data_IF_381143056020
#
_entry.id   IF_381143056020
#
_cell.length_a   1.000
_cell.length_b   1.000
_cell.length_c   1.000
_cell.angle_alpha   90.00
_cell.angle_beta   90.00
_cell.angle_gamma   90.00
#
_symmetry.space_group_name_H-M   'P 1'
#
loop_
_entity.id
_entity.type
_entity.pdbx_description
1 polymer ?
#
# COMPACT_ATOMS: atom_id res chain seq x y z
N UNK A 1 -21.92 60.69 -14.42
CA UNK A 1 -22.68 60.52 -15.35
C UNK A 1 -23.51 59.16 -15.38
N UNK A 2 -24.63 58.81 -15.13
CA UNK A 2 -25.37 57.80 -15.90
C UNK A 2 -24.88 56.15 -15.45
N UNK A 3 -26.01 55.16 -14.94
CA UNK A 3 -26.36 54.54 -15.38
C UNK A 3 -26.55 53.17 -14.77
N UNK A 4 -26.80 52.40 -14.24
CA UNK A 4 -27.19 50.95 -13.74
C UNK A 4 -27.85 50.65 -14.79
N UNK A 5 -27.63 49.23 -15.35
CA UNK A 5 -29.07 48.21 -14.99
C UNK A 5 -28.44 46.60 -14.66
N UNK A 6 -29.97 46.16 -13.96
CA UNK A 6 -29.97 44.98 -13.88
C UNK A 6 -29.71 44.05 -14.71
N UNK A 7 -29.83 42.99 -14.26
CA UNK A 7 -30.32 41.18 -14.65
C UNK A 7 -29.42 40.47 -15.52
N UNK A 8 -29.35 39.52 -15.60
CA UNK A 8 -30.63 37.99 -15.71
C UNK A 8 -29.55 36.81 -15.09
N UNK A 9 -30.75 36.17 -14.69
CA UNK A 9 -30.40 34.46 -14.63
C UNK A 9 -30.27 33.76 -15.36
N UNK A 10 -29.39 32.55 -15.21
CA UNK A 10 -29.36 31.14 -16.26
C UNK A 10 -28.72 30.06 -15.45
N UNK A 11 -29.34 28.80 -14.95
CA UNK A 11 -29.65 27.62 -15.54
C UNK A 11 -28.50 27.87 -16.66
N UNK A 12 -27.84 25.81 -16.12
CA UNK A 12 -27.97 25.13 -16.19
C UNK A 12 -26.85 24.32 -15.88
N UNK A 13 -27.00 23.20 -15.35
CA UNK A 13 -26.45 21.64 -15.83
C UNK A 13 -25.31 21.26 -15.64
N UNK A 14 -24.86 19.86 -14.71
CA UNK A 14 -24.04 18.74 -14.86
C UNK A 14 -23.94 17.85 -16.42
N UNK A 15 -22.90 17.57 -16.58
CA UNK A 15 -22.65 16.28 -17.18
C UNK A 15 -22.54 15.04 -16.31
N UNK A 16 -23.09 14.14 -17.10
CA UNK A 16 -23.40 12.91 -16.56
C UNK A 16 -22.47 12.21 -17.69
N UNK A 17 -21.72 10.98 -17.08
CA UNK A 17 -21.64 9.69 -18.05
C UNK A 17 -21.19 9.65 -19.20
N UNK A 18 -20.11 8.79 -19.53
CA UNK A 18 -19.76 8.41 -20.95
C UNK A 18 -20.38 7.21 -21.14
N UNK A 19 -21.19 7.01 -22.51
CA UNK A 19 -21.65 5.88 -22.75
C UNK A 19 -20.87 5.17 -23.96
N UNK A 20 -19.63 4.38 -23.84
CA UNK A 20 -19.15 3.52 -25.23
C UNK A 20 -20.24 3.19 -26.00
N UNK A 21 -19.59 3.50 -27.48
CA UNK A 21 -20.62 3.04 -28.80
C UNK A 21 -19.97 1.64 -29.29
N UNK A 22 -21.09 0.63 -29.65
CA UNK A 22 -20.48 -0.56 -30.10
C UNK A 22 -20.36 -0.58 -31.83
N UNK A 23 -19.38 -0.71 -32.11
CA UNK A 23 -18.58 -1.30 -33.39
C UNK A 23 -17.37 -1.76 -32.95
N UNK A 24 -16.64 -3.21 -33.89
CA UNK A 24 -15.77 -4.18 -33.64
C UNK A 24 -15.93 -4.89 -32.74
N UNK A 25 -16.25 -6.03 -33.28
CA UNK A 25 -15.68 -7.51 -33.39
C UNK A 25 -16.78 -8.16 -34.03
N UNK A 26 -16.19 -8.54 -35.22
CA UNK A 26 -15.94 -9.30 -35.88
C UNK A 26 -14.59 -10.26 -36.14
N UNK A 27 -14.49 -11.53 -36.29
CA UNK A 27 -13.09 -12.71 -36.84
C UNK A 27 -13.42 -13.16 -35.69
N UNK A 28 -13.99 -14.45 -35.43
CA UNK A 28 -13.00 -15.44 -34.73
C UNK A 28 -14.06 -16.48 -35.48
N UNK A 29 -12.75 -17.51 -35.99
CA UNK A 29 -13.69 -18.77 -36.93
C UNK A 29 -14.63 -20.12 -36.00
N UNK A 30 -14.68 -20.23 -36.89
CA UNK A 30 -16.16 -21.84 -36.38
C UNK A 30 -15.33 -23.15 -36.62
N UNK A 31 -14.98 -24.26 -35.49
CA UNK A 31 -14.75 -25.25 -35.48
C UNK A 31 -15.91 -26.48 -36.32
N UNK A 32 -16.17 -26.92 -36.90
CA UNK A 32 -16.42 -28.01 -37.41
C UNK A 32 -16.57 -29.53 -37.13
N UNK A 33 -17.35 -30.53 -36.13
CA UNK A 33 -17.02 -32.05 -35.95
C UNK A 33 -18.32 -32.64 -35.05
N UNK A 34 -19.05 -33.06 -36.08
CA UNK A 34 -19.79 -34.10 -36.00
C UNK A 34 -19.99 -34.87 -34.59
N UNK A 35 -20.94 -35.01 -33.96
CA UNK A 35 -21.72 -36.24 -33.18
C UNK A 35 -23.12 -36.67 -33.43
N UNK A 36 -23.35 -38.00 -33.85
CA UNK A 36 -24.54 -38.71 -34.73
C UNK A 36 -25.34 -39.12 -33.04
N UNK A 37 -26.87 -39.45 -33.26
CA UNK A 37 -28.34 -39.54 -32.63
C UNK A 37 -28.20 -40.18 -31.42
N UNK A 38 -29.32 -39.49 -30.41
CA UNK A 38 -30.26 -40.07 -29.20
C UNK A 38 -30.81 -40.95 -29.64
N UNK A 39 -30.90 -42.69 -29.18
CA UNK A 39 -32.33 -43.42 -29.37
C UNK A 39 -32.64 -43.65 -27.62
N UNK A 40 -34.05 -44.29 -27.33
CA UNK A 40 -34.75 -43.76 -26.49
C UNK A 40 -35.26 -44.91 -25.35
N UNK A 41 -35.25 -44.95 -24.45
CA UNK A 41 -35.20 -45.81 -23.34
C UNK A 41 -34.78 -45.72 -22.05
N UNK A 42 -35.72 -45.28 -21.56
CA UNK A 42 -35.54 -44.80 -19.66
C UNK A 42 -36.38 -43.68 -18.99
N UNK A 43 -37.93 -43.90 -19.20
CA UNK A 43 -39.00 -43.49 -18.57
C UNK A 43 -39.45 -44.62 -18.14
N UNK A 44 -38.95 -45.61 -17.26
CA UNK A 44 -39.78 -46.20 -16.44
C UNK A 44 -39.06 -46.88 -15.48
N UNK A 45 -38.13 -46.98 -14.34
CA UNK A 45 -37.20 -47.24 -13.56
C UNK A 45 -37.72 -46.42 -12.46
N UNK A 46 -38.16 -45.23 -12.54
CA UNK A 46 -37.77 -43.89 -11.42
C UNK A 46 -39.19 -43.96 -10.55
N UNK A 47 -39.88 -44.79 -10.11
CA UNK A 47 -41.25 -44.82 -9.86
C UNK A 47 -41.13 -45.98 -8.61
N UNK A 48 -40.15 -47.05 -8.33
CA UNK A 48 -40.06 -48.33 -7.32
C UNK A 48 -38.54 -48.51 -6.78
N UNK A 49 -38.37 -47.40 -6.05
CA UNK A 49 -37.28 -47.52 -5.22
C UNK A 49 -37.52 -46.63 -4.02
N UNK A 50 -38.73 -45.79 -4.36
CA UNK A 50 -39.12 -44.35 -2.87
C UNK A 50 -39.83 -44.94 -1.97
N UNK A 51 -40.02 -46.68 -1.72
CA UNK A 51 -40.82 -46.88 -0.87
C UNK A 51 -40.37 -48.06 0.15
N UNK A 52 -38.52 -47.98 0.52
CA UNK A 52 -38.23 -49.11 1.25
C UNK A 52 -37.37 -48.47 2.39
N UNK A 53 -37.11 -47.23 2.39
CA UNK A 53 -36.55 -46.59 3.32
C UNK A 53 -36.36 -45.17 4.01
N UNK A 54 -37.95 -45.69 4.53
CA UNK A 54 -38.59 -44.92 6.02
C UNK A 54 -39.57 -45.92 6.74
N UNK A 55 -38.72 -46.39 7.33
CA UNK A 55 -39.24 -46.75 8.93
C UNK A 55 -38.13 -46.97 9.63
N UNK A 56 -36.77 -46.96 9.69
CA UNK A 56 -36.08 -47.50 10.71
C UNK A 56 -35.24 -45.72 10.88
N UNK A 57 -34.87 -45.28 10.53
CA UNK A 57 -34.08 -43.80 10.82
C UNK A 57 -35.16 -42.73 11.62
N UNK A 58 -36.62 -43.14 11.93
CA UNK A 58 -37.53 -42.09 12.88
C UNK A 58 -37.15 -42.23 14.16
N UNK A 59 -37.21 -43.95 14.49
CA UNK A 59 -36.89 -43.81 15.70
C UNK A 59 -35.56 -44.35 16.70
N UNK A 60 -34.45 -43.63 15.71
CA UNK A 60 -33.15 -43.17 15.91
C UNK A 60 -32.91 -41.41 16.12
N UNK A 61 -33.66 -40.76 16.07
CA UNK A 61 -34.11 -39.64 15.95
C UNK A 61 -35.01 -39.05 17.40
N UNK A 62 -36.07 -39.94 17.54
CA UNK A 62 -36.53 -39.52 18.78
C UNK A 62 -36.21 -39.66 19.99
N UNK A 63 -35.13 -41.11 20.26
CA UNK A 63 -34.19 -41.39 21.26
C UNK A 63 -33.16 -40.39 21.50
N UNK A 64 -32.80 -39.51 20.40
CA UNK A 64 -31.81 -38.67 20.91
C UNK A 64 -31.93 -37.08 20.85
N UNK A 65 -33.39 -37.34 21.20
CA UNK A 65 -34.26 -35.71 21.68
C UNK A 65 -34.39 -35.62 22.75
N UNK A 66 -34.29 -37.16 23.46
CA UNK A 66 -34.67 -36.88 25.19
C UNK A 66 -33.46 -37.38 26.09
N UNK A 67 -32.33 -37.30 25.44
CA UNK A 67 -31.36 -37.14 26.09
C UNK A 67 -29.98 -36.17 26.48
N UNK A 68 -30.80 -34.65 25.25
CA UNK A 68 -30.13 -33.60 25.61
C UNK A 68 -31.34 -32.82 26.55
N UNK A 69 -31.92 -32.97 27.41
CA UNK A 69 -32.81 -32.24 28.30
C UNK A 69 -32.31 -33.30 29.93
N UNK A 70 -31.39 -33.51 30.52
CA UNK A 70 -30.64 -33.72 31.36
C UNK A 70 -29.64 -33.50 31.47
N UNK A 71 -28.51 -32.71 30.95
CA UNK A 71 -27.50 -32.59 31.52
C UNK A 71 -26.99 -30.90 31.37
N UNK A 72 -26.40 -30.73 33.17
CA UNK A 72 -25.67 -29.26 33.32
C UNK A 72 -26.50 -28.38 33.68
N UNK A 73 -26.74 -27.30 34.43
CA UNK A 73 -27.52 -26.35 34.49
C UNK A 73 -26.24 -25.29 35.05
N UNK A 74 -24.91 -26.03 34.08
CA UNK A 74 -23.96 -24.48 33.87
C UNK A 74 -24.87 -23.43 33.34
N UNK A 75 -24.98 -22.61 34.76
CA UNK A 75 -25.46 -21.07 34.09
C UNK A 75 -23.83 -20.70 33.84
N UNK A 76 -23.73 -20.64 32.16
CA UNK A 76 -22.82 -19.86 31.36
C UNK A 76 -23.86 -18.42 31.65
N UNK A 77 -23.03 -18.03 33.26
CA UNK A 77 -23.82 -16.55 33.02
C UNK A 77 -22.86 -15.63 31.90
N UNK A 78 -22.68 -16.39 31.12
CA UNK A 78 -22.11 -15.07 29.24
C UNK A 78 -22.77 -13.97 29.09
N UNK A 79 -22.16 -12.93 29.52
CA UNK A 79 -23.13 -11.68 29.05
C UNK A 79 -23.72 -11.80 27.86
N UNK A 80 -24.86 -11.68 27.79
CA UNK A 80 -25.05 -11.77 26.26
C UNK A 80 -24.82 -10.26 25.38
N UNK A 81 -23.79 -10.04 24.65
CA UNK A 81 -23.06 -9.62 24.22
C UNK A 81 -23.74 -8.14 23.17
N UNK A 82 -24.83 -8.86 22.94
CA UNK A 82 -26.37 -7.86 22.22
C UNK A 82 -27.04 -7.30 22.96
N UNK A 83 -27.23 -7.88 24.80
CA UNK A 83 -27.59 -7.00 25.50
C UNK A 83 -27.30 -5.89 26.02
N UNK A 84 -26.06 -5.47 25.86
CA UNK A 84 -25.36 -4.50 25.93
C UNK A 84 -25.61 -3.09 24.99
N UNK A 85 -25.61 -1.57 25.76
CA UNK A 85 -25.87 -0.38 25.21
C UNK A 85 -25.12 -0.31 24.08
N UNK A 86 -25.60 0.81 22.89
CA UNK A 86 -24.69 0.92 22.00
C UNK A 86 -23.85 1.66 22.47
N UNK A 87 -23.62 2.40 22.98
CA UNK A 87 -22.67 3.16 23.63
C UNK A 87 -21.57 2.41 24.34
N UNK A 88 -21.69 0.96 25.10
CA UNK A 88 -20.58 0.34 25.04
C UNK A 88 -20.20 -0.41 24.46
N UNK A 89 -21.01 -1.04 23.23
CA UNK A 89 -20.48 -1.34 22.21
C UNK A 89 -19.60 -0.61 21.74
N UNK A 90 -19.85 0.72 21.40
CA UNK A 90 -18.91 1.93 20.69
C UNK A 90 -17.72 1.65 21.30
N UNK A 91 -17.77 2.09 22.95
CA UNK A 91 -16.74 2.09 23.84
C UNK A 91 -15.79 0.99 23.58
N UNK A 92 -16.15 -0.31 23.60
CA UNK A 92 -15.75 -1.33 22.99
C UNK A 92 -14.72 -1.71 21.94
N UNK A 93 -15.31 -1.14 21.05
CA UNK A 93 -15.09 -1.06 19.48
C UNK A 93 -13.48 0.16 19.51
N UNK A 94 -13.81 1.28 19.80
CA UNK A 94 -12.59 2.18 19.74
C UNK A 94 -11.36 1.96 20.05
N UNK A 95 -11.21 0.74 21.21
CA UNK A 95 -10.20 0.19 21.76
C UNK A 95 -10.02 -1.13 20.67
N UNK A 96 -10.13 -1.54 19.42
CA UNK A 96 -9.66 -2.38 18.58
C UNK A 96 -9.34 -1.67 17.38
N UNK A 97 -9.22 -2.15 16.01
CA UNK A 97 -8.22 -1.19 14.76
C UNK A 97 -9.79 -1.14 14.04
N UNK A 98 -9.13 0.35 13.29
CA UNK A 98 -10.50 0.53 12.36
C UNK A 98 -11.07 -0.80 11.07
N UNK A 99 -9.85 -1.68 11.13
CA UNK A 99 -10.40 -3.24 10.04
C UNK A 99 -11.24 -4.10 11.03
N UNK A 100 -10.62 -4.06 12.14
CA UNK A 100 -11.62 -5.07 13.27
C UNK A 100 -13.02 -4.46 13.39
N UNK A 101 -13.17 -3.01 13.58
CA UNK A 101 -14.24 -2.12 13.98
C UNK A 101 -15.07 -2.18 12.47
N UNK A 102 -14.88 -2.13 10.97
CA UNK A 102 -15.08 -2.39 10.25
C UNK A 102 -16.00 -4.09 9.93
N UNK A 103 -14.73 -4.95 9.68
CA UNK A 103 -15.13 -6.48 10.61
C UNK A 103 -16.56 -6.24 11.42
N UNK A 104 -16.36 -6.22 12.94
CA UNK A 104 -17.36 -6.35 14.13
C UNK A 104 -19.03 -5.89 13.48
N UNK A 105 -18.97 -4.95 12.64
CA UNK A 105 -19.80 -3.99 12.31
C UNK A 105 -20.77 -5.10 11.02
N UNK A 106 -20.34 -6.24 11.00
CA UNK A 106 -21.14 -7.25 9.91
C UNK A 106 -21.80 -8.20 10.50
N UNK A 107 -22.09 -8.14 12.19
CA UNK A 107 -22.21 -8.92 13.08
C UNK A 107 -23.66 -8.48 13.61
N UNK A 108 -24.26 -7.33 13.14
CA UNK A 108 -25.52 -7.24 13.19
C UNK A 108 -25.61 -5.41 13.57
N UNK A 109 -27.35 -5.59 13.39
CA UNK A 109 -27.80 -4.12 13.59
C UNK A 109 -26.87 -3.30 14.62
N UNK A 110 -26.86 -3.33 15.73
CA UNK A 110 -26.14 -2.80 16.83
C UNK A 110 -24.47 -2.70 16.66
N UNK A 111 -24.28 -3.58 16.34
CA UNK A 111 -22.45 -3.44 15.84
C UNK A 111 -22.48 -1.92 14.84
N UNK A 112 -23.29 -2.65 13.68
CA UNK A 112 -23.16 -1.53 12.43
C UNK A 112 -23.01 -0.18 12.93
N UNK A 113 -24.49 0.27 14.12
CA UNK A 113 -24.46 1.47 14.75
C UNK A 113 -23.45 2.00 14.90
N UNK A 114 -22.74 1.12 16.37
CA UNK A 114 -21.61 1.52 17.23
C UNK A 114 -20.74 1.49 16.41
N UNK A 115 -19.83 1.02 15.35
CA UNK A 115 -19.01 1.29 14.63
C UNK A 115 -19.08 2.14 13.30
N UNK A 116 -19.94 2.94 13.37
CA UNK A 116 -20.14 4.33 12.34
C UNK A 116 -19.92 5.35 13.50
N UNK A 117 -20.27 5.50 14.66
CA UNK A 117 -20.32 6.64 15.50
C UNK A 117 -18.60 6.63 16.28
N UNK A 118 -18.51 8.48 16.02
CA UNK A 118 -17.51 9.16 15.83
C UNK A 118 -16.52 9.40 16.72
N UNK A 119 -17.07 8.83 18.08
CA UNK A 119 -16.06 8.72 19.27
C UNK A 119 -15.41 7.24 18.53
N UNK A 120 -15.97 6.57 18.14
CA UNK A 120 -15.17 4.78 17.67
C UNK A 120 -14.02 5.58 16.81
N UNK A 121 -14.17 6.49 15.78
CA UNK A 121 -12.99 7.22 14.30
C UNK A 121 -12.48 8.23 15.17
N UNK A 122 -12.79 9.17 16.19
CA UNK A 122 -12.15 9.97 16.88
C UNK A 122 -10.82 9.15 17.80
N UNK A 123 -11.51 7.98 18.34
CA UNK A 123 -10.05 7.23 18.66
C UNK A 123 -9.03 6.48 17.61
N UNK A 124 -9.47 6.43 16.30
CA UNK A 124 -8.88 5.73 15.38
C UNK A 124 -7.54 6.89 15.00
N UNK A 125 -8.39 8.01 14.58
CA UNK A 125 -7.12 9.05 14.41
C UNK A 125 -5.98 9.19 15.50
N UNK A 126 -5.01 9.72 15.07
CA UNK A 126 -3.14 9.91 16.24
C UNK A 126 -4.31 10.96 16.63
N UNK A 127 -3.87 11.18 17.68
CA UNK A 127 -3.56 12.29 18.89
C UNK A 127 -3.43 13.43 18.38
N UNK A 128 -2.82 13.67 17.47
CA UNK A 128 -1.71 14.86 17.31
C UNK A 128 -1.81 14.68 15.23
N UNK A 129 -3.27 14.28 15.15
CA UNK A 129 -4.07 14.41 13.65
C UNK A 129 -4.03 15.90 13.63
N UNK A 130 -4.77 16.45 14.32
CA UNK A 130 -5.20 18.13 14.24
C UNK A 130 -3.84 19.05 13.81
N UNK A 131 -2.79 18.78 14.57
CA UNK A 131 -1.59 19.49 14.92
C UNK A 131 -1.04 19.01 13.14
N UNK A 132 -1.34 17.99 12.78
CA UNK A 132 -0.86 17.33 11.38
C UNK A 132 -1.33 18.47 10.44
N UNK A 133 -2.46 18.62 10.38
CA UNK A 133 -3.58 19.26 9.29
C UNK A 133 -3.33 20.75 9.29
N UNK A 134 -3.49 21.03 10.76
CA UNK A 134 -2.81 22.55 10.67
C UNK A 134 -1.75 22.99 9.56
N UNK A 135 -0.85 22.24 9.21
CA UNK A 135 0.69 22.75 8.75
C UNK A 135 0.22 22.77 7.08
N UNK A 136 -1.19 22.78 7.05
CA UNK A 136 -1.75 22.64 5.35
C UNK A 136 -2.77 23.88 5.31
N UNK A 137 -3.00 24.60 4.17
CA UNK A 137 -4.16 24.76 3.95
C UNK A 137 -5.37 23.99 3.93
N UNK A 138 -4.89 22.95 2.77
CA UNK A 138 -5.87 21.87 2.67
C UNK A 138 -6.31 21.02 3.74
N UNK A 139 -5.08 21.00 5.11
CA UNK A 139 -5.37 20.06 6.18
C UNK A 139 -6.28 21.03 7.35
N UNK A 140 -5.93 22.17 7.21
CA UNK A 140 -6.87 23.61 7.91
C UNK A 140 -8.69 23.42 7.04
N UNK A 141 -8.55 23.61 6.01
CA UNK A 141 -10.16 23.12 5.49
C UNK A 141 -10.77 22.09 5.41
N UNK A 142 -9.93 21.21 5.54
CA UNK A 142 -10.53 19.49 6.25
C UNK A 142 -11.08 19.71 7.61
N UNK A 143 -10.35 20.01 8.82
CA UNK A 143 -10.59 20.32 9.92
C UNK A 143 -12.16 21.35 10.23
N UNK A 144 -12.33 22.13 9.32
CA UNK A 144 -12.92 23.38 9.62
C UNK A 144 -14.31 22.70 8.37
N UNK A 145 -14.42 21.38 7.97
CA UNK A 145 -15.90 21.24 7.46
C UNK A 145 -16.52 20.19 7.97
N UNK A 146 -17.78 20.94 8.33
CA UNK A 146 -19.17 21.06 9.67
C UNK A 146 -20.13 19.48 8.97
N UNK A 147 -19.21 19.44 7.49
CA UNK A 147 -19.92 18.00 6.88
C UNK A 147 -19.19 16.65 6.94
N UNK A 148 -18.26 16.82 7.57
CA UNK A 148 -17.37 15.32 7.49
C UNK A 148 -17.62 14.97 8.76
N UNK A 149 -17.97 13.41 9.03
CA UNK A 149 -17.92 12.64 10.18
C UNK A 149 -16.37 12.06 10.55
N UNK A 150 -16.10 11.60 11.56
CA UNK A 150 -14.45 11.67 12.03
C UNK A 150 -14.41 10.05 10.90
N UNK A 151 -15.22 9.21 10.67
CA UNK A 151 -14.79 8.17 9.60
C UNK A 151 -14.73 8.76 8.67
N UNK A 152 -15.49 9.65 7.72
CA UNK A 152 -15.19 10.19 6.53
C UNK A 152 -13.64 10.90 6.43
N UNK A 153 -13.34 11.72 7.56
CA UNK A 153 -12.31 12.26 7.71
C UNK A 153 -10.74 11.64 7.21
N UNK A 154 -11.37 9.92 8.78
CA UNK A 154 -10.26 9.41 8.56
C UNK A 154 -10.39 8.64 6.65
N UNK A 155 -11.03 7.83 6.45
CA UNK A 155 -11.13 8.00 4.96
C UNK A 155 -10.33 8.39 3.85
N UNK A 156 -10.81 9.85 3.77
CA UNK A 156 -10.09 11.07 3.19
C UNK A 156 -8.48 11.02 3.13
N UNK A 157 -8.18 11.33 4.66
CA UNK A 157 -7.03 10.74 4.98
C UNK A 157 -5.97 9.38 4.41
N UNK A 158 -6.61 8.29 4.05
CA UNK A 158 -6.36 7.21 4.02
C UNK A 158 -5.73 7.17 2.32
N UNK A 159 -7.26 7.61 1.46
CA UNK A 159 -7.08 8.26 -0.08
C UNK A 159 -6.92 8.92 -0.39
N UNK A 160 -6.48 10.31 0.56
CA UNK A 160 -5.75 11.57 -0.29
C UNK A 160 -4.60 12.31 0.91
N UNK A 161 -2.99 11.85 0.55
CA UNK A 161 -2.14 12.25 1.03
C UNK A 161 -2.58 13.86 1.35
N UNK A 162 -2.12 14.42 2.83
CA UNK A 162 -2.05 15.93 2.30
C UNK A 162 -1.07 16.50 2.51
N UNK A 163 -0.50 17.16 1.31
CA UNK A 163 1.00 17.60 1.63
C UNK A 163 0.88 18.88 3.00
N UNK A 164 2.09 19.12 3.24
CA UNK A 164 2.65 19.55 5.16
C UNK A 164 3.76 20.18 4.71
N UNK A 165 4.01 21.16 5.71
CA UNK A 165 5.71 21.84 5.64
C UNK A 165 5.87 22.56 4.17
N UNK A 166 5.26 23.20 3.80
CA UNK A 166 5.73 23.57 2.26
C UNK A 166 5.17 22.71 1.05
N UNK A 167 5.01 21.96 1.22
CA UNK A 167 5.31 20.54 0.45
C UNK A 167 5.99 19.89 0.34
N UNK A 168 6.92 19.59 0.98
CA UNK A 168 8.43 19.16 1.50
C UNK A 168 7.97 17.46 1.52
N UNK A 169 6.37 17.28 2.66
CA UNK A 169 6.26 16.22 3.26
C UNK A 169 5.30 16.22 2.70
N UNK A 170 3.95 14.65 2.88
CA UNK A 170 3.04 14.33 2.75
C UNK A 170 2.43 13.45 4.20
N UNK A 171 1.34 13.82 4.84
CA UNK A 171 0.74 12.85 5.40
C UNK A 171 -0.26 12.25 5.12
N UNK A 172 -0.65 10.92 5.40
CA UNK A 172 -1.79 9.90 5.35
C UNK A 172 -1.73 8.87 6.49
N UNK A 173 -3.07 8.40 6.62
CA UNK A 173 -3.08 7.21 7.13
C UNK A 173 -3.25 5.69 7.08
N UNK A 174 -2.66 4.90 7.66
CA UNK A 174 -2.14 3.11 7.26
C UNK A 174 -3.89 2.75 7.41
N UNK A 175 -4.71 2.14 6.66
CA UNK A 175 -6.14 1.87 6.03
C UNK A 175 -6.67 1.37 7.52
N UNK A 176 -5.75 -0.01 7.81
CA UNK A 176 -6.38 -0.79 8.49
C UNK A 176 -5.98 -0.83 10.16
N UNK A 177 -5.03 -0.09 10.46
CA UNK A 177 -4.26 0.36 12.01
C UNK A 177 -4.51 1.73 12.28
N UNK A 178 -4.93 2.59 11.30
CA UNK A 178 -5.02 4.42 11.33
C UNK A 178 -3.50 4.72 11.67
N UNK A 179 -2.54 4.21 11.83
CA UNK A 179 -1.02 4.50 12.00
C UNK A 179 -0.71 5.68 11.30
N UNK A 180 0.33 6.24 11.51
CA UNK A 180 0.36 7.53 10.57
C UNK A 180 1.26 7.23 9.57
N UNK A 181 1.29 7.55 8.28
CA UNK A 181 2.36 7.73 6.81
C UNK A 181 2.77 8.53 6.59
N UNK A 182 4.14 8.93 6.40
CA UNK A 182 4.50 9.92 5.72
C UNK A 182 5.72 9.78 4.52
N UNK A 183 5.66 10.89 3.71
CA UNK A 183 6.33 10.80 2.54
C UNK A 183 7.37 12.04 2.52
N UNK A 184 8.54 12.10 2.56
CA UNK A 184 9.32 12.92 1.89
C UNK A 184 9.83 13.49 0.98
N UNK A 185 9.19 14.50 0.31
CA UNK A 185 9.65 14.85 -0.98
C UNK A 185 11.48 14.80 -1.54
N UNK A 186 11.67 14.31 -2.34
CA UNK A 186 12.86 14.36 -3.49
C UNK A 186 13.64 15.81 -3.13
N UNK A 187 12.76 17.27 -2.25
CA UNK A 187 13.11 18.55 -2.13
C UNK A 187 13.94 18.39 -0.58
N UNK A 188 13.32 17.26 0.14
CA UNK A 188 13.15 17.12 1.24
C UNK A 188 14.44 16.47 1.92
N UNK A 189 15.16 15.56 0.63
CA UNK A 189 16.61 14.88 1.20
C UNK A 189 17.42 15.01 0.32
N UNK A 190 18.50 14.54 1.32
CA UNK A 190 20.09 15.13 0.82
C UNK A 190 20.50 13.91 -0.05
N UNK A 191 20.37 14.02 -1.37
CA UNK A 191 20.51 13.72 -2.77
C UNK A 191 22.48 14.81 -2.99
N UNK A 192 23.25 13.90 -3.16
CA UNK A 192 24.67 14.26 -3.39
C UNK A 192 24.86 14.52 -4.82
N UNK A 193 24.97 16.02 -4.85
CA UNK A 193 25.42 16.86 -6.10
C UNK A 193 23.77 17.12 -6.62
N UNK A 194 23.11 17.24 -5.80
CA UNK A 194 21.63 17.51 -6.35
C UNK A 194 21.53 19.10 -6.96
N UNK A 195 22.68 19.86 -6.37
CA UNK A 195 22.49 21.47 -6.48
C UNK A 195 23.34 21.97 -7.84
N UNK A 196 23.80 20.45 -8.61
CA UNK A 196 24.83 20.89 -9.54
C UNK A 196 24.04 19.95 -10.63
N UNK A 197 23.69 21.13 -11.78
CA UNK A 197 22.43 21.09 -12.90
C UNK A 197 23.09 19.90 -13.82
N UNK A 198 24.28 19.54 -13.96
CA UNK A 198 25.39 18.97 -14.63
C UNK A 198 24.89 17.21 -14.23
N UNK A 199 24.82 17.08 -13.19
CA UNK A 199 24.33 15.95 -12.74
C UNK A 199 22.73 15.26 -12.56
N UNK A 200 21.77 16.45 -11.82
CA UNK A 200 20.60 16.61 -11.16
C UNK A 200 20.03 17.66 -11.85
N UNK A 201 18.54 17.34 -12.55
CA UNK A 201 17.35 18.23 -13.23
C UNK A 201 16.31 17.88 -12.04
N UNK A 202 15.90 19.20 -11.91
CA UNK A 202 14.83 19.22 -10.99
C UNK A 202 13.56 19.69 -11.95
N UNK A 203 12.35 18.67 -11.80
CA UNK A 203 11.33 18.01 -13.23
C UNK A 203 9.76 18.65 -12.50
N UNK A 204 9.02 18.94 -12.67
CA UNK A 204 7.42 19.07 -12.61
C UNK A 204 7.05 17.76 -13.46
N UNK A 205 6.32 16.74 -12.57
CA UNK A 205 5.69 15.81 -13.45
C UNK A 205 4.22 15.72 -13.05
N UNK A 206 2.93 15.66 -13.74
CA UNK A 206 1.53 15.78 -13.13
C UNK A 206 1.29 14.42 -12.73
N UNK A 207 2.24 13.42 -12.78
CA UNK A 207 1.57 12.23 -11.60
C UNK A 207 2.21 12.00 -10.22
N UNK A 208 3.60 13.26 -10.18
CA UNK A 208 3.92 13.49 -8.55
C UNK A 208 2.96 13.55 -8.18
N UNK A 209 3.01 13.44 -6.62
CA UNK A 209 1.96 14.19 -5.78
C UNK A 209 2.82 15.89 -5.33
N UNK A 210 4.11 15.59 -5.36
CA UNK A 210 4.74 16.59 -5.17
C UNK A 210 5.31 17.26 -6.69
N UNK A 211 5.14 18.71 -5.90
CA UNK A 211 5.67 19.89 -7.43
C UNK A 211 6.81 19.52 -8.16
N UNK A 212 7.94 18.96 -7.49
CA UNK A 212 9.43 18.74 -8.09
C UNK A 212 9.93 17.44 -7.53
N UNK A 213 9.98 16.81 -9.02
CA UNK A 213 10.65 15.52 -8.60
C UNK A 213 12.90 15.65 -8.75
N UNK A 214 13.67 14.93 -8.18
CA UNK A 214 14.89 14.85 -9.05
C UNK A 214 15.08 13.81 -10.02
N UNK A 215 15.36 14.43 -11.25
CA UNK A 215 15.62 13.67 -12.37
C UNK A 215 17.17 13.57 -12.71
N UNK A 216 17.84 11.82 -12.40
CA UNK A 216 19.35 11.44 -12.57
C UNK A 216 20.57 11.41 -13.92
N UNK A 217 20.80 12.87 -14.22
CA UNK A 217 21.51 13.12 -15.72
C UNK A 217 22.07 11.96 -16.36
N UNK A 218 23.48 11.69 -14.71
CA UNK A 218 24.43 11.72 -15.16
C UNK A 218 25.61 11.22 -14.09
N UNK A 219 25.85 10.32 -13.08
CA UNK A 219 27.26 10.38 -11.86
C UNK A 219 27.26 9.08 -12.04
N UNK A 220 28.77 8.70 -11.20
CA UNK A 220 28.90 7.68 -11.00
C UNK A 220 29.30 7.04 -9.66
N UNK A 221 28.32 7.89 -8.65
CA UNK A 221 28.41 8.10 -7.16
C UNK A 221 26.88 8.10 -6.95
N UNK A 222 26.10 7.48 -6.51
CA UNK A 222 24.26 7.99 -6.57
C UNK A 222 24.00 7.23 -4.76
N UNK A 223 24.15 8.62 -3.93
CA UNK A 223 23.71 8.45 -2.88
C UNK A 223 22.42 9.34 -2.48
N UNK A 224 21.64 8.52 -2.17
CA UNK A 224 20.51 9.52 -1.58
C UNK A 224 20.27 9.01 -0.04
N UNK A 225 19.76 10.00 0.84
CA UNK A 225 19.47 9.94 2.30
C UNK A 225 18.17 10.84 2.77
N UNK A 226 17.34 9.78 3.01
CA UNK A 226 16.17 10.76 4.20
C UNK A 226 16.54 11.02 5.77
N UNK A 227 15.62 11.86 6.30
CA UNK A 227 15.96 11.87 7.84
C UNK A 227 14.29 12.34 8.11
N UNK A 228 14.06 11.42 8.96
CA UNK A 228 12.83 11.97 9.66
C UNK A 228 12.60 11.59 11.47
N UNK A 229 11.79 13.08 12.25
CA UNK A 229 11.66 12.48 13.83
C UNK A 229 11.00 11.31 13.94
N UNK A 230 11.28 10.80 14.79
CA UNK A 230 10.27 9.35 15.18
C UNK A 230 9.35 9.96 16.29
N UNK A 231 9.06 10.90 16.68
CA UNK A 231 8.38 11.65 17.08
C UNK A 231 6.65 11.55 16.14
N UNK A 232 6.98 11.78 15.11
CA UNK A 232 6.35 12.27 14.05
C UNK A 232 5.65 11.10 13.65
N UNK A 233 6.24 9.94 13.79
CA UNK A 233 5.74 8.25 14.10
C UNK A 233 4.99 8.03 15.13
N UNK A 234 3.92 6.75 14.63
CA UNK A 234 3.22 6.19 15.76
C UNK A 234 4.13 5.34 16.23
N UNK A 235 4.03 5.90 17.80
CA UNK A 235 5.05 4.45 18.78
C UNK A 235 4.21 3.02 18.83
N UNK A 236 5.14 2.19 19.05
CA UNK A 236 4.93 0.57 19.25
C UNK A 236 4.71 0.17 17.95
N UNK A 237 5.22 0.79 16.73
CA UNK A 237 4.70 0.40 15.40
C UNK A 237 6.37 0.00 14.46
N UNK A 238 6.31 -1.09 13.63
CA UNK A 238 7.30 -1.48 12.76
C UNK A 238 7.37 -0.96 11.91
N UNK A 239 7.99 0.12 11.27
CA UNK A 239 7.71 1.33 10.11
C UNK A 239 8.63 0.33 9.06
N UNK A 240 8.48 0.80 7.97
CA UNK A 240 9.34 0.14 6.33
C UNK A 240 9.18 1.58 5.52
N UNK A 241 10.82 1.40 5.28
CA UNK A 241 10.74 3.05 4.69
C UNK A 241 10.83 2.40 2.76
N UNK A 242 10.65 3.21 1.91
CA UNK A 242 10.41 2.54 0.59
C UNK A 242 10.57 3.82 -0.32
N UNK A 243 11.83 4.52 -1.00
CA UNK A 243 12.25 4.62 -1.99
C UNK A 243 11.35 4.79 -3.17
N UNK A 244 10.68 5.70 -3.43
CA UNK A 244 9.81 5.90 -4.51
C UNK A 244 10.34 6.67 -5.87
N UNK A 245 10.31 6.32 -6.86
CA UNK A 245 10.94 6.43 -8.01
C UNK A 245 10.32 5.84 -9.76
N UNK A 246 11.11 6.60 -10.54
CA UNK A 246 10.85 6.14 -12.41
C UNK A 246 11.96 5.96 -12.68
N UNK A 247 12.33 5.33 -13.72
CA UNK A 247 13.30 4.82 -14.70
C UNK A 247 12.59 5.40 -16.23
N UNK A 248 13.84 6.43 -16.46
CA UNK A 248 13.24 7.24 -17.91
C UNK A 248 14.84 6.64 -18.72
N UNK A 249 14.73 5.91 -19.37
CA UNK A 249 15.95 5.82 -20.22
C UNK A 249 17.25 5.30 -19.34
N UNK A 250 16.88 4.71 -18.50
CA UNK A 250 17.94 4.28 -17.78
C UNK A 250 19.22 3.60 -18.40
N UNK A 251 20.02 4.10 -17.65
CA UNK A 251 21.62 3.30 -17.50
C UNK A 251 22.67 3.21 -16.42
N UNK A 252 23.20 1.96 -16.32
CA UNK A 252 24.20 1.55 -15.16
C UNK A 252 23.53 1.31 -14.59
N UNK A 253 22.22 1.31 -13.80
CA UNK A 253 21.39 0.95 -12.92
C UNK A 253 20.56 -0.56 -12.39
N UNK A 254 21.19 -1.17 -13.55
CA UNK A 254 21.07 -2.63 -13.65
C UNK A 254 22.14 -3.24 -13.44
N UNK A 255 23.28 -3.06 -13.38
CA UNK A 255 24.13 -3.08 -13.88
C UNK A 255 25.42 -4.27 -12.01
N UNK A 256 24.84 -2.93 -11.01
CA UNK A 256 25.16 -2.97 -9.48
C UNK A 256 24.03 -2.80 -8.63
N UNK A 257 23.97 -3.94 -7.29
CA UNK A 257 23.29 -3.62 -6.62
C UNK A 257 23.46 -2.23 -5.96
N UNK A 258 22.32 -1.44 -5.35
CA UNK A 258 22.32 -0.86 -4.17
C UNK A 258 22.40 -1.28 -2.82
N UNK A 259 23.14 -0.53 -1.79
CA UNK A 259 23.11 -0.76 -0.41
C UNK A 259 22.23 -0.18 0.33
N UNK A 260 21.33 -0.38 0.70
CA UNK A 260 20.14 0.27 1.65
C UNK A 260 20.35 -0.17 3.38
N UNK A 261 19.68 1.07 3.65
CA UNK A 261 19.91 1.09 5.17
C UNK A 261 18.74 2.16 6.05
N UNK A 262 19.05 1.62 7.13
CA UNK A 262 17.61 1.89 7.84
C UNK A 262 17.69 2.00 9.44
N UNK A 263 18.13 3.37 10.24
CA UNK A 263 18.29 3.42 11.70
C UNK A 263 17.99 4.45 11.90
N UNK A 264 17.99 4.20 13.23
CA UNK A 264 18.57 5.53 14.47
C UNK A 264 19.73 6.46 14.37
N UNK A 265 19.87 7.71 14.10
CA UNK A 265 20.98 8.73 13.92
C UNK A 265 21.94 8.38 15.15
N UNK A 266 22.62 7.85 14.89
CA UNK A 266 24.01 7.65 15.09
C UNK A 266 24.33 5.80 15.50
N UNK A 267 23.30 5.20 15.37
CA UNK A 267 23.47 3.67 15.18
C UNK A 267 23.98 2.75 14.19
N UNK A 268 24.34 1.89 14.18
CA UNK A 268 24.43 0.75 13.15
C UNK A 268 23.00 0.44 12.62
N UNK A 269 22.58 0.75 11.22
CA UNK A 269 21.73 0.61 10.92
C UNK A 269 21.89 -1.02 10.12
N UNK A 270 20.44 -1.61 9.86
CA UNK A 270 20.59 -2.70 8.99
C UNK A 270 20.82 -2.59 7.64
N UNK A 271 21.93 -3.06 7.23
CA UNK A 271 22.20 -2.68 5.78
C UNK A 271 21.67 -3.93 4.51
N UNK A 272 20.96 -3.80 3.59
CA UNK A 272 20.50 -4.54 2.76
C UNK A 272 21.01 -4.24 1.32
N UNK A 273 20.99 -5.37 1.00
CA UNK A 273 20.98 -5.51 -1.15
C UNK A 273 20.12 -5.10 -1.35
N UNK A 274 19.58 -4.39 -2.12
CA UNK A 274 18.72 -3.46 -3.23
C UNK A 274 19.38 -3.57 -4.84
N UNK A 275 17.93 -4.04 -5.46
CA UNK A 275 18.24 -3.90 -7.00
C UNK A 275 17.22 -2.45 -7.36
N UNK A 276 17.69 -1.92 -8.44
CA UNK A 276 16.58 -0.31 -8.86
C UNK A 276 15.95 -1.03 -10.60
N UNK A 277 16.80 -1.45 -10.89
CA UNK A 277 16.15 -2.16 -12.38
C UNK A 277 16.37 -3.76 -12.55
N UNK A 278 15.35 -4.09 -11.71
CA UNK A 278 15.43 -5.63 -12.13
C UNK A 278 15.43 -6.26 -13.65
N UNK A 279 14.75 -5.86 -14.25
CA UNK A 279 14.85 -6.26 -15.59
C UNK A 279 15.87 -5.97 -16.24
N UNK A 280 16.03 -4.51 -16.22
CA UNK A 280 17.77 -4.47 -16.37
C UNK A 280 18.99 -5.68 -16.08
N UNK A 281 18.50 -5.79 -15.05
CA UNK A 281 19.54 -6.78 -14.74
C UNK A 281 19.53 -8.51 -15.00
N UNK A 282 18.17 -8.31 -15.48
CA UNK A 282 17.63 -10.26 -16.06
C UNK A 282 17.90 -10.08 -17.20
N UNK A 283 17.92 -8.71 -18.41
CA UNK A 283 18.81 -8.77 -19.47
C UNK A 283 20.01 -9.09 -19.32
N UNK A 284 20.54 -8.10 -18.04
CA UNK A 284 22.35 -8.89 -18.32
C UNK A 284 22.72 -10.70 -18.18
N UNK A 285 21.41 -10.60 -17.34
CA UNK A 285 21.77 -12.51 -17.17
C UNK A 285 21.83 -13.10 -18.17
N UNK A 286 20.63 -12.89 -19.16
CA UNK A 286 20.15 -13.78 -20.43
C UNK A 286 21.10 -13.35 -20.93
N UNK A 287 21.63 -12.28 -21.32
CA UNK A 287 22.64 -11.67 -23.01
C UNK A 287 23.98 -12.98 -22.91
N UNK A 288 23.31 -13.58 -24.34
CA UNK A 288 24.50 -14.62 -25.19
C UNK A 288 25.06 -13.69 -25.51
N UNK A 289 26.23 -13.15 -25.49
CA UNK A 289 27.34 -12.67 -26.39
C UNK A 289 28.10 -13.53 -27.19
N UNK A 290 28.01 -13.44 -28.55
CA UNK A 290 28.85 -14.68 -29.30
C UNK A 290 30.51 -13.93 -28.81
N UNK A 291 30.69 -15.23 -29.16
CA UNK A 291 32.61 -15.33 -29.34
C UNK A 291 33.51 -14.34 -30.35
N UNK A 292 32.94 -14.08 -31.20
CA UNK A 292 33.44 -13.25 -32.59
C UNK A 292 33.09 -11.31 -32.30
N UNK A 293 31.99 -11.26 -31.33
CA UNK A 293 31.78 -9.56 -30.74
C UNK A 293 32.25 -9.18 -29.66
N UNK A 294 33.91 -9.62 -28.87
CA UNK A 294 34.01 -9.20 -27.70
C UNK A 294 34.34 -8.14 -27.61
N UNK A 295 35.15 -7.02 -28.70
CA UNK A 295 35.15 -5.86 -28.55
C UNK A 295 33.88 -4.94 -28.01
N UNK A 296 32.85 -5.42 -28.81
CA UNK A 296 31.98 -4.57 -29.12
C UNK A 296 30.75 -4.92 -27.63
N UNK A 297 30.63 -5.32 -27.19
CA UNK A 297 30.18 -5.92 -25.73
C UNK A 297 30.78 -5.46 -24.81
N UNK A 298 32.04 -5.10 -24.29
CA UNK A 298 32.95 -4.95 -23.32
C UNK A 298 32.18 -4.91 -21.93
N UNK A 299 31.65 -3.27 -22.28
CA UNK A 299 30.38 -2.63 -21.36
C UNK A 299 29.71 -3.97 -20.57
N UNK A 300 28.68 -4.18 -21.46
CA UNK A 300 27.61 -6.12 -20.40
C UNK A 300 28.23 -6.79 -20.37
N UNK A 301 29.54 -7.05 -20.38
CA UNK A 301 30.26 -7.80 -19.67
C UNK A 301 30.99 -7.83 -18.73
N UNK A 302 31.62 -6.55 -18.73
CA UNK A 302 31.84 -5.86 -17.76
C UNK A 302 30.99 -5.82 -16.28
N UNK A 303 29.78 -5.37 -16.84
CA UNK A 303 28.38 -5.30 -16.11
C UNK A 303 27.80 -6.19 -15.68
N UNK A 304 27.68 -7.95 -16.86
CA UNK A 304 27.27 -8.66 -15.99
C UNK A 304 28.25 -9.61 -14.96
N UNK A 305 29.36 -9.10 -15.23
CA UNK A 305 30.44 -10.19 -14.33
C UNK A 305 30.47 -9.40 -12.75
N UNK A 306 30.35 -8.06 -12.51
CA UNK A 306 29.79 -7.04 -11.61
C UNK A 306 28.51 -7.54 -11.02
N UNK A 307 27.87 -7.57 -11.78
CA UNK A 307 26.42 -8.59 -10.86
C UNK A 307 26.61 -9.94 -10.56
N UNK A 308 26.92 -10.89 -11.33
CA UNK A 308 27.87 -11.92 -10.51
C UNK A 308 28.92 -12.23 -8.87
N UNK A 309 29.77 -10.85 -9.09
CA UNK A 309 30.71 -10.46 -8.14
C UNK A 309 30.15 -10.18 -6.85
N UNK A 310 29.11 -8.92 -6.97
CA UNK A 310 28.51 -8.19 -5.86
C UNK A 310 27.20 -8.58 -5.39
N UNK A 311 26.78 -10.36 -5.76
CA UNK A 311 25.13 -10.67 -5.34
C UNK A 311 25.96 -10.82 -4.03
N UNK A 312 25.05 -10.37 -2.95
CA UNK A 312 25.45 -11.42 -1.71
C UNK A 312 25.22 -12.75 -1.63
N UNK A 313 26.22 -13.33 -0.73
CA UNK A 313 26.17 -14.89 -0.80
C UNK A 313 24.97 -15.77 -0.05
N UNK A 314 24.46 -15.25 0.94
CA UNK A 314 23.16 -15.11 1.33
C UNK A 314 22.06 -14.97 0.31
N UNK A 315 21.57 -14.55 -0.73
CA UNK A 315 20.94 -14.40 -2.04
C UNK A 315 19.45 -13.84 -1.88
N UNK A 316 19.72 -13.24 -0.37
CA UNK A 316 19.01 -12.28 -0.02
C UNK A 316 18.73 -10.94 -1.01
N UNK A 317 18.33 -10.68 -2.23
CA UNK A 317 18.39 -9.05 -2.57
C UNK A 317 16.90 -9.18 -3.32
N UNK A 318 16.64 -7.36 -2.72
CA UNK A 318 15.35 -6.82 -2.94
C UNK A 318 15.43 -6.56 -4.15
N UNK A 319 14.50 -6.25 -5.04
CA UNK A 319 14.06 -5.83 -6.15
C UNK A 319 12.77 -4.85 -6.52
N UNK A 320 12.86 -3.63 -7.20
CA UNK A 320 11.98 -3.29 -6.89
C UNK A 320 10.57 -3.33 -7.78
N UNK A 321 9.42 -2.75 -7.26
CA UNK A 321 8.32 -3.38 -7.65
C UNK A 321 7.57 -2.15 -8.26
N UNK A 322 6.53 -2.70 -9.34
CA UNK A 322 6.08 -1.42 -9.52
C UNK A 322 4.44 -1.22 -9.08
N UNK A 323 4.61 -0.12 -8.63
CA UNK A 323 2.70 0.43 -8.11
C UNK A 323 2.10 0.33 -8.92
N UNK A 324 1.00 0.81 -8.11
CA UNK A 324 -0.77 0.78 -9.04
C UNK A 324 -0.74 2.26 -9.78
N UNK A 325 0.17 3.05 -9.43
CA UNK A 325 -0.14 4.64 -9.59
C UNK A 325 1.30 4.78 -10.88
N UNK A 326 1.75 3.83 -11.08
CA UNK A 326 2.64 3.71 -12.08
C UNK A 326 4.04 4.32 -11.98
N UNK A 327 4.36 4.41 -10.36
CA UNK A 327 5.68 4.62 -10.04
C UNK A 327 5.97 3.30 -9.93
N UNK A 328 7.66 3.37 -9.46
CA UNK A 328 8.39 2.04 -8.93
C UNK A 328 8.40 1.96 -7.23
N UNK A 329 8.32 1.10 -6.73
CA UNK A 329 9.35 1.06 -5.17
C UNK A 329 10.05 0.34 -4.66
N UNK A 330 11.20 0.44 -3.89
CA UNK A 330 12.01 -0.47 -3.45
C UNK A 330 12.24 -0.54 -1.59
N UNK A 331 12.34 -1.28 -0.80
CA UNK A 331 12.26 -1.23 0.56
C UNK A 331 13.79 -0.76 0.81
N UNK A 332 13.91 0.04 1.72
CA UNK A 332 15.18 0.40 2.23
C UNK A 332 15.47 -0.27 3.77
N UNK A 333 14.16 -0.32 3.97
CA UNK A 333 14.71 -1.39 5.30
C UNK A 333 13.49 -1.06 6.38
N UNK A 334 13.47 -1.39 7.38
CA UNK A 334 12.56 -1.68 8.98
C UNK A 334 13.22 -1.34 9.58
N UNK A 335 12.45 -0.54 10.90
CA UNK A 335 12.83 -0.35 11.99
C UNK A 335 11.45 -0.12 13.22
N UNK A 336 11.84 -0.72 14.57
CA UNK A 336 10.66 -0.52 15.38
C UNK A 336 10.94 0.89 15.94
N UNK A 337 9.56 1.43 16.01
CA UNK A 337 9.74 2.26 17.20
C UNK A 337 9.12 2.13 18.47
N UNK A 338 10.29 2.22 19.34
CA UNK A 338 9.56 1.74 20.69
C UNK A 338 9.27 2.57 21.66
N UNK A 339 9.49 3.84 21.82
CA UNK A 339 9.67 4.72 23.01
C UNK A 339 9.23 6.40 22.25
N UNK A 340 8.72 7.24 23.19
CA UNK A 340 8.94 8.86 22.78
C UNK A 340 10.06 9.78 22.97
N UNK A 341 11.40 8.86 22.19
CA UNK A 341 12.04 9.61 22.09
C UNK A 341 12.27 10.01 20.63
N UNK A 342 12.71 11.68 21.13
CA UNK A 342 12.67 12.86 19.84
C UNK A 342 14.10 12.34 19.22
N UNK A 343 14.39 11.54 18.20
CA UNK A 343 15.70 11.35 17.78
C UNK A 343 15.30 11.12 16.35
N UNK A 344 16.06 11.06 15.76
CA UNK A 344 15.63 10.95 13.99
C UNK A 344 16.08 10.12 13.43
N UNK A 345 15.17 9.42 12.75
CA UNK A 345 15.56 8.21 11.87
C UNK A 345 15.84 8.07 10.59
N UNK A 346 16.97 7.38 9.97
CA UNK A 346 18.22 7.56 8.49
C UNK A 346 17.66 6.86 8.05
N UNK A 347 17.23 7.13 6.97
CA UNK A 347 17.09 6.30 5.46
C UNK A 347 18.01 6.02 4.48
N UNK A 348 19.15 5.39 3.94
CA UNK A 348 19.95 5.53 2.88
C UNK A 348 19.73 4.55 1.72
N UNK A 349 20.38 4.81 0.14
CA UNK A 349 20.58 4.42 -0.17
C UNK A 349 21.53 4.48 -0.77
N UNK A 350 22.73 4.00 -1.62
CA UNK A 350 23.87 4.13 -1.72
C UNK A 350 24.28 3.26 -3.21
N UNK A 351 24.83 3.80 -3.98
CA UNK A 351 25.68 2.81 -5.03
C UNK A 351 26.79 3.76 -5.75
N UNK A 352 28.04 3.22 -4.63
CA UNK A 352 28.83 4.08 -4.69
C UNK A 352 30.24 3.05 -5.31
N UNK A 353 30.04 1.47 -5.22
CA UNK A 353 31.33 1.24 -4.76
C UNK A 353 31.11 0.41 -6.89
N UNK A 354 30.07 1.00 -7.92
CA UNK A 354 30.46 0.64 -8.99
C UNK A 354 31.07 1.58 -10.18
N UNK A 355 31.78 2.27 -10.22
CA UNK A 355 32.79 3.40 -11.16
C UNK A 355 32.43 3.22 -12.08
N UNK A 356 31.06 3.51 -12.41
CA UNK A 356 30.10 3.39 -13.89
C UNK A 356 29.19 4.45 -13.88
N UNK A 357 28.80 5.03 -14.54
CA UNK A 357 27.79 6.31 -15.04
C UNK A 357 26.57 5.66 -14.49
N UNK A 358 25.84 6.52 -14.52
CA UNK A 358 24.48 5.78 -14.14
C UNK A 358 23.55 6.97 -14.33
N UNK A 359 22.15 6.88 -15.31
CA UNK A 359 21.07 7.99 -15.60
C UNK A 359 19.91 7.72 -15.70
N UNK A 360 18.46 8.40 -15.58
CA UNK A 360 17.61 8.05 -16.38
C UNK A 360 16.68 7.68 -14.60
N UNK A 361 17.24 8.10 -13.90
CA UNK A 361 16.69 7.64 -12.16
C UNK A 361 15.91 8.96 -11.90
N UNK A 362 14.26 9.05 -11.52
CA UNK A 362 13.36 9.91 -11.26
C UNK A 362 13.08 9.71 -9.83
N UNK A 363 14.01 10.03 -8.57
CA UNK A 363 12.69 10.10 -7.80
C UNK A 363 11.91 11.13 -7.70
N UNK A 364 10.65 10.13 -6.43
CA UNK A 364 9.60 11.34 -6.29
C UNK A 364 9.85 11.56 -4.56
N UNK A 365 10.28 10.49 -3.64
CA UNK A 365 10.88 10.75 -2.77
C UNK A 365 10.96 9.35 -1.69
N UNK A 366 10.94 9.53 -0.29
CA UNK A 366 11.10 8.30 -0.13
C UNK A 366 9.66 8.19 0.96
N UNK A 367 9.32 6.98 1.33
CA UNK A 367 7.69 6.86 1.54
C UNK A 367 7.80 5.97 3.22
N UNK A 368 7.22 6.50 4.20
CA UNK A 368 7.74 5.90 5.50
C UNK A 368 6.32 5.46 5.86
N UNK A 369 5.87 4.13 5.68
CA UNK A 369 4.70 3.23 6.60
C UNK A 369 4.85 2.44 7.33
N UNK A 370 3.96 1.88 7.62
CA UNK A 370 3.46 0.85 9.04
C UNK A 370 3.70 -0.12 8.36
N UNK A 371 4.37 -1.25 8.50
CA UNK A 371 4.78 -2.53 8.15
C UNK A 371 3.55 -3.36 9.24
N UNK A 372 2.70 -4.36 8.94
CA UNK A 372 2.33 -5.39 9.93
C UNK A 372 3.48 -5.99 10.44
N UNK A 373 3.54 -5.72 11.75
CA UNK A 373 4.36 -6.78 12.56
C UNK A 373 4.15 -8.33 12.19
N UNK A 374 4.68 -9.59 12.47
CA UNK A 374 4.42 -10.62 12.96
C UNK A 374 4.79 -10.16 14.44
N UNK A 375 3.86 -9.68 14.87
CA UNK A 375 3.67 -9.56 16.77
C UNK A 375 4.01 -10.85 16.95
N UNK A 376 5.44 -10.91 17.45
CA UNK A 376 5.66 -11.89 18.37
C UNK A 376 5.12 -11.50 19.71
N UNK A 377 3.25 -12.25 19.72
CA UNK A 377 2.83 -12.33 20.97
C UNK A 377 3.61 -13.12 21.83
N UNK A 378 4.34 -11.72 22.80
CA UNK A 378 4.58 -12.04 23.83
C UNK A 378 3.59 -12.18 25.21
N UNK A 379 3.14 -13.48 25.20
CA UNK A 379 2.23 -14.04 25.95
C UNK A 379 2.72 -13.74 27.29
N UNK A 380 2.30 -12.85 28.27
CA UNK A 380 2.72 -11.97 29.35
C UNK A 380 1.88 -12.93 30.39
#
# INVERSE_FOLDING_TARGET
MHISPRTILSSTVFPSIYTIPPSLLSSIPTPTGSTPPISPSIAQKHTLDKAKYTHKDTQKLDAKTEEYQNGDRSTDNGIDLYALPEGCIANALSFTSPRDACRLSLVGSTFRSAAQSDDVWERFLPADYRDNLSRSDEGINLLRSASLSKKQLFLHLCDHPVLIDGGTKSFSLEKCSGKKCYMLAARDLTIVWSDTPKYWKWTSLSMSRFTEVAELLSVFWLEIRGKINTSMLSLDTTYAAYLVFRLTSSYGLDSQPGEAEVGISGEEGKKQVVHLDPEGAQRLRQLRVPRSQRDQYGYQRAARRRLQQNMPADGVVQYAKQRGDGWMEIELGEIFIKGDENVDMEMNLMEVKGGHPKSGLVVEGIEVRPKEGTDQIVNT
#
